data_IF_546138888862
#
_entry.id   IF_546138888862
#
_cell.length_a   1.000
_cell.length_b   1.000
_cell.length_c   1.000
_cell.angle_alpha   90.00
_cell.angle_beta   90.00
_cell.angle_gamma   90.00
#
_symmetry.space_group_name_H-M   'P 1'
#
loop_
_entity.id
_entity.type
_entity.pdbx_description
1 polymer ?
#
# COMPACT_ATOMS: atom_id res chain seq x y z
N UNK A 1 -18.90 -10.55 -24.61
CA UNK A 1 -18.60 -11.35 -23.49
C UNK A 1 -17.10 -10.54 -23.14
N UNK A 2 -17.55 -10.01 -21.86
CA UNK A 2 -16.06 -9.74 -21.54
C UNK A 2 -14.81 -10.86 -21.09
N UNK A 3 -13.74 -10.74 -21.65
CA UNK A 3 -13.18 -11.41 -21.36
C UNK A 3 -12.21 -11.84 -20.61
N UNK A 4 -12.09 -10.13 -19.67
CA UNK A 4 -11.37 -10.18 -18.34
C UNK A 4 -12.66 -9.13 -17.74
N UNK A 5 -12.75 -9.33 -16.46
CA UNK A 5 -13.74 -8.03 -15.66
C UNK A 5 -13.41 -9.00 -14.10
N UNK A 6 -12.30 -8.87 -13.54
CA UNK A 6 -11.86 -8.79 -12.48
C UNK A 6 -10.91 -7.81 -11.72
N UNK A 7 -11.25 -7.95 -10.38
CA UNK A 7 -10.27 -6.79 -9.31
C UNK A 7 -9.57 -7.35 -8.98
N UNK A 8 -8.45 -6.46 -8.18
CA UNK A 8 -7.12 -7.20 -7.73
C UNK A 8 -7.16 -6.76 -6.40
N UNK A 9 -6.70 -7.43 -5.07
CA UNK A 9 -6.43 -7.13 -4.15
C UNK A 9 -5.44 -7.17 -3.57
N UNK A 10 -4.83 -6.27 -2.94
CA UNK A 10 -3.46 -6.42 -2.24
C UNK A 10 -3.66 -5.97 -0.56
N UNK A 11 -3.39 -6.90 0.63
CA UNK A 11 -3.18 -6.96 1.92
C UNK A 11 -2.06 -6.44 2.14
N UNK A 12 -1.51 -5.13 2.96
CA UNK A 12 -0.45 -4.66 3.35
C UNK A 12 -0.31 -4.01 4.77
N UNK A 13 0.67 -3.91 5.48
CA UNK A 13 0.77 -3.51 6.58
C UNK A 13 2.19 -2.27 6.81
N UNK A 14 2.56 -1.58 7.85
CA UNK A 14 3.37 -1.13 7.72
C UNK A 14 4.58 -1.31 7.63
N UNK A 15 5.00 -2.36 7.42
CA UNK A 15 6.75 -2.85 6.91
C UNK A 15 6.88 -2.99 5.12
N UNK A 16 5.93 -3.01 4.55
CA UNK A 16 5.31 -2.49 3.05
C UNK A 16 5.35 -0.87 3.35
N UNK A 17 5.00 -0.42 3.71
CA UNK A 17 5.20 1.07 3.52
C UNK A 17 6.06 1.65 3.79
N UNK A 18 6.88 1.38 5.24
CA UNK A 18 8.47 1.84 4.55
C UNK A 18 9.34 1.21 3.90
N UNK A 19 9.24 0.26 2.78
CA UNK A 19 9.78 -0.06 1.58
C UNK A 19 9.71 0.70 0.19
N UNK A 20 10.81 1.08 0.00
CA UNK A 20 10.57 2.06 -1.02
C UNK A 20 10.19 1.49 -2.58
N UNK A 21 9.88 0.51 -2.43
CA UNK A 21 9.42 -0.44 -3.85
C UNK A 21 7.76 -0.16 -3.60
N UNK A 22 7.14 0.05 -2.44
CA UNK A 22 5.91 0.21 -2.81
C UNK A 22 5.42 1.63 -3.04
N UNK A 23 6.13 2.39 -3.11
CA UNK A 23 6.17 4.04 -3.35
C UNK A 23 5.84 4.18 -4.71
N UNK A 24 7.19 3.07 -5.55
CA UNK A 24 7.65 3.40 -6.91
C UNK A 24 6.45 2.46 -7.64
N UNK A 25 5.69 1.31 -6.75
CA UNK A 25 4.46 0.76 -7.47
C UNK A 25 3.19 1.32 -7.51
N UNK A 26 3.01 2.07 -6.39
CA UNK A 26 1.94 2.83 -6.42
C UNK A 26 1.73 4.19 -7.49
N UNK A 27 2.74 4.96 -7.13
CA UNK A 27 3.17 5.73 -8.02
C UNK A 27 3.12 5.48 -9.67
N UNK A 28 3.16 4.31 -9.64
CA UNK A 28 2.89 3.39 -11.16
C UNK A 28 1.65 3.25 -11.72
N UNK A 29 0.89 2.34 -10.57
CA UNK A 29 -0.34 2.31 -10.66
C UNK A 29 -1.05 3.60 -10.66
N UNK A 30 -0.98 4.74 -9.85
CA UNK A 30 -1.95 5.93 -10.14
C UNK A 30 -1.38 6.28 -11.79
N UNK A 31 -0.33 5.96 -11.68
CA UNK A 31 -0.30 6.42 -13.63
C UNK A 31 -1.08 6.21 -14.89
N UNK A 32 -0.70 4.37 -13.70
CA UNK A 32 -1.65 3.87 -15.05
C UNK A 32 -3.13 3.99 -15.30
N UNK A 33 -3.66 4.36 -14.26
CA UNK A 33 -4.91 4.62 -13.28
C UNK A 33 -5.65 3.35 -13.01
N UNK A 34 -5.01 2.25 -12.34
CA UNK A 34 -5.48 1.24 -12.21
C UNK A 34 -6.74 0.95 -11.47
N UNK A 35 -7.86 1.80 -11.97
CA UNK A 35 -9.24 1.76 -11.09
C UNK A 35 -9.64 0.12 -10.39
N UNK A 36 -8.91 -0.78 -10.78
CA UNK A 36 -9.43 -2.41 -10.42
C UNK A 36 -8.31 -2.45 -9.73
N UNK A 37 -7.62 -1.87 -9.18
CA UNK A 37 -6.79 -2.25 -8.12
C UNK A 37 -7.04 -1.76 -6.08
N UNK A 38 -7.30 -2.61 -5.85
CA UNK A 38 -7.19 -2.25 -3.94
C UNK A 38 -6.52 -2.92 -3.50
N UNK A 39 -6.13 -1.47 -2.81
CA UNK A 39 -4.94 -1.78 -1.86
C UNK A 39 -5.67 -1.28 -0.58
N UNK A 40 -5.23 -2.43 0.61
CA UNK A 40 -6.17 -2.56 2.19
C UNK A 40 -4.62 -1.83 2.75
N UNK A 41 -4.74 -0.77 3.68
CA UNK A 41 -3.26 -1.43 4.51
C UNK A 41 -4.13 -1.47 5.72
N UNK A 42 -3.29 -2.35 6.42
CA UNK A 42 -3.69 -2.86 8.07
C UNK A 42 -2.71 -1.82 8.44
N UNK A 43 -3.38 -0.59 9.27
CA UNK A 43 -2.45 0.68 9.96
C UNK A 43 -2.97 0.29 11.37
N UNK A 44 -2.56 -0.52 11.91
CA UNK A 44 -2.13 -1.19 13.45
C UNK A 44 -1.36 -0.14 14.57
N UNK A 45 -0.34 0.83 13.55
CA UNK A 45 0.36 1.41 14.62
C UNK A 45 1.90 0.18 14.83
N UNK A 46 1.93 -1.00 14.32
CA UNK A 46 2.40 -2.07 15.29
C UNK A 46 3.34 -2.80 14.09
N UNK A 47 4.84 -2.43 13.79
CA UNK A 47 5.91 -3.83 13.44
C UNK A 47 6.76 -4.67 14.21
N UNK A 48 7.57 -5.29 13.63
CA UNK A 48 8.55 -6.22 14.58
C UNK A 48 8.88 -5.36 15.56
N UNK A 49 9.26 -4.55 15.35
CA UNK A 49 10.05 -3.94 16.78
C UNK A 49 9.68 -3.29 17.46
N UNK A 50 8.20 -3.23 17.65
CA UNK A 50 7.00 -2.91 18.10
C UNK A 50 6.35 -1.50 17.54
N UNK A 51 6.10 -0.40 18.59
CA UNK A 51 5.24 0.44 17.48
C UNK A 51 6.14 1.38 16.51
N UNK A 52 5.30 1.84 15.65
CA UNK A 52 5.82 2.50 14.41
C UNK A 52 6.47 3.83 14.57
N UNK A 53 6.31 4.33 15.87
CA UNK A 53 6.85 5.98 16.09
C UNK A 53 8.08 5.75 16.85
N UNK A 54 8.99 4.02 16.66
CA UNK A 54 10.13 4.47 16.38
C UNK A 54 10.96 4.33 15.85
N UNK A 55 10.27 4.08 14.49
CA UNK A 55 10.96 4.17 13.32
C UNK A 55 10.15 4.63 11.99
N UNK A 56 8.98 5.17 12.27
CA UNK A 56 8.37 5.23 10.73
C UNK A 56 6.86 6.19 11.31
N UNK A 57 7.28 7.44 11.35
CA UNK A 57 6.15 8.63 11.61
C UNK A 57 5.64 9.14 10.38
N UNK A 58 5.51 8.85 9.56
CA UNK A 58 4.76 9.30 7.73
C UNK A 58 3.28 9.63 8.04
N UNK A 59 2.89 10.57 7.26
CA UNK A 59 1.36 10.21 7.15
C UNK A 59 1.62 9.58 5.69
N UNK A 60 0.94 8.23 5.77
CA UNK A 60 0.95 7.68 4.48
C UNK A 60 -0.15 7.76 3.57
N UNK A 61 -1.42 8.26 4.39
CA UNK A 61 -2.61 8.55 3.42
C UNK A 61 -2.57 9.93 2.69
N UNK A 62 -1.54 10.71 3.20
CA UNK A 62 -1.11 12.02 2.50
C UNK A 62 0.07 12.32 1.59
N UNK A 63 0.35 10.95 1.36
CA UNK A 63 1.92 10.88 0.72
C UNK A 63 1.48 10.66 -0.68
#
# INVERSE_FOLDING_TARGET
>A
FNLFDYNVYALTGDGCMMEGVSGEAASLAGHLTLSNLCWIYDNNHMSIEGSTHLAFSEDVATR
#
